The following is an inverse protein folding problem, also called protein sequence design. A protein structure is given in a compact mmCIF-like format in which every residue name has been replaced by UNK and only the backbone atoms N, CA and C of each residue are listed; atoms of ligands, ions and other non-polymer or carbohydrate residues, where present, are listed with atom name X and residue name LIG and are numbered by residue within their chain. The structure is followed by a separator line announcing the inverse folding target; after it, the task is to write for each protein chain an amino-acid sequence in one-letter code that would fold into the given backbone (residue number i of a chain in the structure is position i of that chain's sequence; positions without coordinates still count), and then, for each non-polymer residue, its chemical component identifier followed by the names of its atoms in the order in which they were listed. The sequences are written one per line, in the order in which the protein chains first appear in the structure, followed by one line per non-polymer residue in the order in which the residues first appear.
data_IF_050585984659
#
_entry.id   IF_050585984659
#
_cell.length_a   1.000
_cell.length_b   1.000
_cell.length_c   1.000
_cell.angle_alpha   90.00
_cell.angle_beta   90.00
_cell.angle_gamma   90.00
#
_symmetry.space_group_name_H-M   'P 1'
#
loop_
_entity.id
_entity.type
_entity.pdbx_description
1 polymer ?
#
# COMPACT_ATOMS: atom_id res chain seq x y z
N UNK A 1 -6.68 -47.52 -29.13
CA UNK A 1 -6.98 -46.24 -29.35
C UNK A 1 -8.47 -46.34 -29.77
N UNK A 2 -9.34 -45.80 -28.55
CA UNK A 2 -10.63 -45.65 -29.41
C UNK A 2 -10.86 -44.14 -29.87
N UNK A 3 -11.67 -44.29 -31.66
CA UNK A 3 -11.74 -43.38 -32.33
C UNK A 3 -13.03 -42.51 -31.50
N UNK A 4 -12.73 -41.27 -30.94
CA UNK A 4 -13.67 -40.42 -30.69
C UNK A 4 -14.89 -40.06 -31.70
N UNK A 5 -15.82 -40.13 -31.69
CA UNK A 5 -17.10 -39.85 -32.08
C UNK A 5 -17.07 -38.29 -32.70
N UNK A 6 -16.68 -38.28 -33.23
CA UNK A 6 -16.89 -36.70 -33.94
C UNK A 6 -18.15 -35.87 -33.34
N UNK A 7 -18.92 -35.04 -32.38
CA UNK A 7 -19.81 -34.52 -31.97
C UNK A 7 -20.70 -33.52 -33.34
N UNK A 8 -21.89 -33.51 -33.54
CA UNK A 8 -22.12 -33.08 -34.77
C UNK A 8 -22.38 -31.80 -34.05
N UNK A 9 -22.02 -30.74 -33.94
CA UNK A 9 -22.07 -29.60 -33.83
C UNK A 9 -23.52 -28.43 -34.46
N UNK A 10 -24.48 -28.57 -34.16
CA UNK A 10 -26.36 -28.63 -34.75
C UNK A 10 -26.41 -26.65 -34.04
N UNK A 11 -26.81 -25.91 -35.61
CA UNK A 11 -26.53 -24.37 -35.47
C UNK A 11 -28.26 -23.69 -35.85
N UNK A 12 -28.53 -22.94 -35.14
CA UNK A 12 -29.38 -22.41 -34.93
C UNK A 12 -29.57 -21.80 -36.62
N UNK A 13 -30.45 -21.18 -37.55
CA UNK A 13 -30.56 -20.86 -38.54
C UNK A 13 -31.39 -19.45 -38.16
N UNK A 14 -31.05 -18.24 -38.70
CA UNK A 14 -32.07 -17.08 -38.76
C UNK A 14 -33.55 -17.37 -39.55
N UNK A 15 -33.79 -18.35 -40.85
CA UNK A 15 -34.37 -17.98 -41.21
C UNK A 15 -35.71 -18.80 -40.52
N UNK A 16 -35.53 -19.38 -39.22
CA UNK A 16 -36.39 -20.30 -38.60
C UNK A 16 -37.33 -19.20 -37.80
N UNK A 17 -36.40 -17.79 -37.52
CA UNK A 17 -37.60 -16.70 -36.96
C UNK A 17 -39.02 -16.73 -37.63
N UNK A 18 -38.65 -16.38 -38.86
CA UNK A 18 -39.92 -16.27 -39.53
C UNK A 18 -40.62 -17.05 -39.87
N UNK A 19 -39.65 -18.42 -40.11
CA UNK A 19 -40.29 -19.98 -40.83
C UNK A 19 -41.45 -20.19 -39.28
N UNK A 20 -40.65 -20.60 -38.24
CA UNK A 20 -41.55 -21.53 -37.59
C UNK A 20 -41.59 -20.27 -36.21
N UNK A 21 -41.79 -19.26 -35.95
CA UNK A 21 -41.23 -18.18 -34.72
C UNK A 21 -40.54 -18.88 -33.73
N UNK A 22 -39.46 -19.28 -34.57
CA UNK A 22 -38.11 -19.64 -32.88
C UNK A 22 -37.23 -18.15 -32.64
N UNK A 23 -36.32 -18.70 -31.62
CA UNK A 23 -35.18 -17.57 -31.35
C UNK A 23 -34.08 -18.28 -30.65
N UNK A 24 -32.90 -17.71 -30.57
CA UNK A 24 -31.91 -18.48 -29.29
C UNK A 24 -32.06 -17.64 -28.21
N UNK A 25 -31.79 -18.61 -27.25
CA UNK A 25 -31.88 -18.27 -25.91
C UNK A 25 -30.61 -18.74 -25.64
N UNK A 26 -29.54 -18.37 -24.29
CA UNK A 26 -28.70 -19.41 -24.31
C UNK A 26 -28.27 -20.46 -24.69
N UNK A 27 -27.84 -20.40 -26.29
CA UNK A 27 -27.72 -21.59 -27.12
C UNK A 27 -28.88 -22.87 -27.30
N UNK A 28 -30.31 -22.01 -26.60
CA UNK A 28 -31.37 -22.91 -26.84
C UNK A 28 -32.37 -22.26 -27.69
N UNK A 29 -33.04 -22.98 -28.61
CA UNK A 29 -33.79 -22.98 -29.91
C UNK A 29 -35.25 -22.83 -28.68
N UNK A 30 -36.01 -21.26 -28.73
CA UNK A 30 -37.59 -21.42 -28.03
C UNK A 30 -38.30 -20.48 -28.77
N UNK A 31 -38.99 -21.27 -28.93
CA UNK A 31 -40.42 -21.06 -29.40
C UNK A 31 -40.92 -19.59 -28.98
N UNK A 32 -41.48 -18.62 -29.85
CA UNK A 32 -41.66 -17.13 -29.69
C UNK A 32 -43.14 -17.33 -28.98
N UNK A 33 -44.07 -17.83 -29.39
CA UNK A 33 -45.17 -18.19 -29.77
C UNK A 33 -45.84 -18.58 -27.90
N UNK A 34 -44.96 -19.76 -27.69
CA UNK A 34 -45.38 -20.49 -26.48
C UNK A 34 -44.02 -20.26 -25.47
N UNK A 35 -43.18 -19.90 -25.68
CA UNK A 35 -41.94 -19.94 -24.62
C UNK A 35 -41.45 -21.49 -24.65
N UNK A 36 -41.81 -22.59 -25.25
CA UNK A 36 -40.95 -23.46 -24.82
C UNK A 36 -39.98 -23.92 -25.91
N UNK A 37 -39.00 -24.24 -25.00
CA UNK A 37 -37.43 -24.57 -25.56
C UNK A 37 -37.14 -26.30 -26.03
N UNK A 38 -36.66 -26.38 -27.12
CA UNK A 38 -35.95 -27.03 -28.09
C UNK A 38 -34.75 -27.45 -27.54
N UNK A 39 -33.94 -28.92 -27.38
CA UNK A 39 -33.19 -28.94 -26.63
C UNK A 39 -32.38 -29.19 -27.82
N UNK A 40 -32.05 -29.28 -29.51
CA UNK A 40 -31.51 -29.90 -30.24
C UNK A 40 -32.14 -28.62 -31.44
N UNK A 41 -30.87 -27.67 -31.79
CA UNK A 41 -31.17 -26.91 -33.12
C UNK A 41 -31.33 -27.42 -34.26
N UNK A 42 -32.60 -28.62 -34.31
CA UNK A 42 -32.83 -29.19 -35.44
C UNK A 42 -33.95 -28.43 -36.55
N UNK A 43 -33.78 -28.31 -37.60
CA UNK A 43 -34.94 -27.56 -38.36
C UNK A 43 -36.27 -28.49 -38.05
N UNK A 44 -36.08 -30.17 -38.28
CA UNK A 44 -36.98 -30.85 -37.60
C UNK A 44 -38.19 -31.05 -36.88
N UNK A 45 -36.66 -30.42 -35.41
CA UNK A 45 -37.73 -30.20 -34.35
C UNK A 45 -38.12 -29.02 -34.37
N UNK A 46 -37.74 -27.89 -34.55
CA UNK A 46 -38.37 -26.83 -34.61
C UNK A 46 -39.49 -26.22 -35.69
N UNK A 47 -39.73 -27.27 -36.91
CA UNK A 47 -41.44 -27.35 -37.97
C UNK A 47 -42.08 -28.04 -36.83
N UNK A 48 -41.77 -29.52 -36.29
CA UNK A 48 -42.52 -30.63 -35.64
C UNK A 48 -42.96 -29.60 -34.78
N UNK A 49 -42.66 -29.23 -33.39
CA UNK A 49 -43.38 -27.91 -32.63
C UNK A 49 -44.13 -27.20 -33.32
N UNK A 50 -43.92 -25.98 -34.39
CA UNK A 50 -44.83 -25.74 -35.05
C UNK A 50 -46.21 -25.94 -35.19
N UNK A 51 -45.73 -26.96 -36.56
CA UNK A 51 -46.77 -27.76 -36.93
C UNK A 51 -47.61 -28.55 -36.27
N UNK A 52 -47.27 -28.96 -35.04
CA UNK A 52 -48.14 -29.24 -34.34
C UNK A 52 -49.16 -28.23 -33.19
N UNK A 53 -48.36 -27.52 -32.56
CA UNK A 53 -48.94 -26.79 -31.50
C UNK A 53 -49.53 -25.37 -32.06
N UNK A 54 -48.56 -25.11 -33.36
CA UNK A 54 -49.15 -23.39 -33.86
C UNK A 54 -49.46 -23.72 -35.54
N UNK A 55 -49.57 -24.50 -35.97
CA UNK A 55 -50.12 -24.83 -37.41
C UNK A 55 -51.46 -23.29 -37.58
N UNK A 56 -52.13 -23.21 -36.57
CA UNK A 56 -53.25 -22.57 -36.94
C UNK A 56 -52.43 -20.74 -37.21
N UNK A 57 -51.46 -20.25 -36.35
CA UNK A 57 -50.84 -18.92 -37.07
C UNK A 57 -50.36 -19.43 -38.50
N UNK A 58 -49.99 -19.80 -38.91
CA UNK A 58 -49.89 -19.66 -40.64
C UNK A 58 -51.19 -19.15 -41.59
N UNK A 59 -52.90 -19.40 -41.12
CA UNK A 59 -53.68 -18.65 -41.11
C UNK A 59 -54.06 -17.17 -41.12
N UNK A 60 -53.12 -16.51 -39.83
CA UNK A 60 -53.36 -15.47 -39.38
C UNK A 60 -52.00 -14.75 -39.42
N UNK A 61 -50.95 -15.21 -39.49
CA UNK A 61 -49.81 -14.76 -40.32
C UNK A 61 -49.16 -15.56 -41.39
N UNK A 62 -49.37 -15.23 -42.65
CA UNK A 62 -49.07 -15.91 -43.51
C UNK A 62 -47.22 -16.52 -43.71
N UNK A 63 -47.03 -17.12 -43.90
CA UNK A 63 -45.61 -17.60 -44.23
C UNK A 63 -44.51 -16.17 -45.53
N UNK A 64 -43.45 -15.30 -45.23
CA UNK A 64 -43.43 -14.55 -46.48
C UNK A 64 -43.90 -13.32 -46.57
N UNK A 65 -44.84 -13.26 -45.16
CA UNK A 65 -46.00 -12.01 -45.46
C UNK A 65 -45.10 -10.69 -44.68
N UNK A 66 -45.44 -8.99 -44.67
CA UNK A 66 -45.12 -8.22 -44.13
C UNK A 66 -45.30 -8.38 -42.54
N UNK A 67 -46.70 -8.79 -42.40
CA UNK A 67 -47.65 -8.51 -41.11
C UNK A 67 -46.73 -9.74 -40.38
N UNK A 68 -46.11 -11.32 -40.50
CA UNK A 68 -45.30 -11.87 -40.18
C UNK A 68 -44.15 -11.60 -39.58
N UNK A 69 -43.49 -11.40 -40.35
CA UNK A 69 -41.75 -10.31 -40.21
C UNK A 69 -42.20 -9.20 -38.44
N UNK A 70 -43.31 -8.41 -38.84
CA UNK A 70 -43.69 -7.79 -37.00
C UNK A 70 -44.12 -8.43 -36.61
N UNK A 71 -45.11 -9.32 -36.39
CA UNK A 71 -45.26 -10.34 -35.42
C UNK A 71 -43.88 -10.85 -34.89
N UNK A 72 -43.44 -11.25 -35.28
CA UNK A 72 -41.78 -11.99 -34.83
C UNK A 72 -40.86 -10.94 -34.15
N UNK A 73 -41.17 -9.40 -34.93
CA UNK A 73 -40.09 -8.69 -33.39
C UNK A 73 -41.21 -8.35 -32.47
N UNK A 74 -42.47 -8.28 -32.73
CA UNK A 74 -43.32 -7.75 -31.64
C UNK A 74 -42.85 -8.93 -30.47
N UNK A 75 -43.18 -10.35 -31.27
CA UNK A 75 -43.06 -10.98 -30.16
C UNK A 75 -41.35 -11.30 -29.31
N UNK A 76 -40.47 -11.24 -29.97
CA UNK A 76 -38.98 -10.85 -29.89
C UNK A 76 -39.13 -10.08 -28.87
N UNK A 77 -39.73 -8.39 -29.10
CA UNK A 77 -39.46 -7.86 -28.30
C UNK A 77 -40.18 -7.71 -26.90
N UNK A 78 -41.28 -8.21 -26.71
CA UNK A 78 -41.99 -9.04 -25.70
C UNK A 78 -41.12 -10.07 -24.85
N UNK A 79 -40.15 -10.94 -25.72
CA UNK A 79 -39.58 -12.13 -24.79
C UNK A 79 -38.50 -11.65 -24.20
N UNK A 80 -37.74 -10.10 -25.02
CA UNK A 80 -36.25 -9.40 -24.63
C UNK A 80 -36.80 -8.60 -23.17
N UNK A 81 -37.90 -7.79 -23.11
CA UNK A 81 -38.72 -6.95 -22.20
C UNK A 81 -38.95 -8.62 -21.17
N UNK A 82 -39.44 -9.18 -20.89
CA UNK A 82 -39.06 -10.38 -19.97
C UNK A 82 -38.16 -10.49 -19.40
N UNK A 83 -36.95 -10.87 -20.16
CA UNK A 83 -35.94 -11.51 -19.88
C UNK A 83 -35.02 -10.50 -19.29
N UNK A 84 -35.39 -9.18 -20.09
CA UNK A 84 -34.37 -8.14 -19.02
C UNK A 84 -34.89 -7.86 -17.62
N UNK A 85 -36.25 -8.18 -17.09
CA UNK A 85 -37.32 -8.16 -15.96
C UNK A 85 -36.27 -9.37 -14.63
N UNK A 86 -36.15 -10.36 -15.12
CA UNK A 86 -35.11 -11.33 -14.74
C UNK A 86 -33.65 -10.85 -14.39
N UNK A 87 -33.07 -10.43 -15.59
CA UNK A 87 -31.66 -9.97 -15.49
C UNK A 87 -30.92 -8.25 -14.62
N UNK A 88 -31.58 -7.72 -14.94
CA UNK A 88 -31.61 -6.62 -14.01
C UNK A 88 -31.49 -6.38 -12.54
N UNK A 89 -31.90 -6.98 -12.10
CA UNK A 89 -32.02 -7.48 -10.17
C UNK A 89 -30.62 -8.20 -10.11
N UNK A 90 -30.19 -8.56 -11.09
CA UNK A 90 -28.72 -9.49 -10.87
C UNK A 90 -27.90 -9.04 -11.06
N UNK A 91 -27.74 -8.06 -12.33
CA UNK A 91 -27.07 -7.25 -12.47
C UNK A 91 -26.73 -6.08 -11.42
N UNK A 92 -27.35 -5.41 -11.14
CA UNK A 92 -28.11 -4.13 -9.93
C UNK A 92 -27.16 -4.96 -8.96
N UNK A 93 -26.93 -6.35 -8.64
CA UNK A 93 -26.84 -6.49 -7.17
C UNK A 93 -24.88 -6.75 -7.28
N UNK A 94 -25.10 -7.36 -8.32
CA UNK A 94 -22.85 -7.19 -8.65
C UNK A 94 -23.13 -6.14 -8.58
N UNK A 95 -22.83 -4.67 -9.24
CA UNK A 95 -22.68 -3.58 -9.08
C UNK A 95 -22.94 -2.94 -7.90
N UNK A 96 -23.71 -3.06 -7.26
CA UNK A 96 -23.39 -2.64 -5.53
C UNK A 96 -22.62 -3.28 -4.81
N UNK A 97 -22.39 -4.74 -5.35
CA UNK A 97 -21.50 -5.80 -4.34
C UNK A 97 -19.70 -5.17 -4.78
N UNK A 98 -19.35 -4.83 -6.21
CA UNK A 98 -18.25 -3.83 -6.63
C UNK A 98 -18.38 -2.31 -5.79
N UNK A 99 -19.23 -1.90 -5.75
CA UNK A 99 -19.09 -0.69 -5.41
C UNK A 99 -18.42 -0.74 -3.63
N UNK A 100 -19.32 -1.71 -3.10
CA UNK A 100 -19.54 -2.20 -1.67
C UNK A 100 -17.25 -2.15 -1.36
N UNK A 101 -17.11 -2.86 -2.60
CA UNK A 101 -15.46 -3.73 -2.45
C UNK A 101 -14.63 -2.94 -2.50
N UNK A 102 -15.08 -1.73 -3.86
CA UNK A 102 -14.45 -0.41 -4.17
C UNK A 102 -14.43 0.75 -2.55
N UNK A 103 -15.17 0.31 -1.92
CA UNK A 103 -15.48 1.58 -1.30
C UNK A 103 -14.65 0.89 0.38
N UNK A 104 -14.83 -0.51 0.30
CA UNK A 104 -13.56 -0.82 0.77
C UNK A 104 -12.75 -0.80 1.23
N UNK A 105 -11.86 -1.01 -0.41
CA UNK A 105 -10.55 -0.54 -0.46
C UNK A 105 -10.19 0.64 -0.61
N UNK A 106 -10.79 1.80 -0.84
CA UNK A 106 -10.71 3.08 -0.04
C UNK A 106 -10.30 3.11 1.32
N UNK A 107 -11.08 2.97 2.19
CA UNK A 107 -11.37 2.79 3.09
C UNK A 107 -9.95 2.82 3.25
N UNK A 108 -9.59 0.96 3.67
CA UNK A 108 -8.27 0.24 3.72
C UNK A 108 -7.37 1.23 3.66
N UNK A 109 -7.02 1.37 1.56
CA UNK A 109 -5.66 2.27 1.44
C UNK A 109 -5.48 4.12 2.20
N UNK A 110 -6.51 4.58 2.77
CA UNK A 110 -6.63 5.71 3.55
C UNK A 110 -6.62 5.55 4.89
N UNK A 111 -6.46 3.97 5.44
CA UNK A 111 -6.04 4.03 7.30
C UNK A 111 -7.55 3.89 7.71
N UNK A 112 -8.88 4.33 7.36
CA UNK A 112 -9.81 4.51 8.15
C UNK A 112 -9.97 3.48 8.80
N UNK A 113 -11.35 3.76 9.53
CA UNK A 113 -11.96 2.60 10.77
C UNK A 113 -12.87 1.94 9.53
N UNK A 114 -13.11 1.24 9.60
CA UNK A 114 -14.16 0.03 9.27
C UNK A 114 -15.94 0.50 9.48
N UNK A 115 -15.93 1.75 10.63
CA UNK A 115 -17.16 1.97 10.66
C UNK A 115 -17.77 3.38 10.51
N UNK A 116 -16.57 3.48 9.42
CA UNK A 116 -16.69 4.92 8.82
C UNK A 116 -17.05 4.75 7.52
N UNK A 117 -17.29 3.48 7.25
CA UNK A 117 -18.20 3.04 6.32
C UNK A 117 -19.59 3.90 6.16
N UNK A 118 -20.30 3.87 7.58
CA UNK A 118 -21.59 3.68 7.85
C UNK A 118 -22.01 4.82 7.94
N UNK A 119 -20.92 6.19 8.54
CA UNK A 119 -20.52 7.35 8.35
C UNK A 119 -20.67 7.91 6.56
N UNK A 120 -19.87 7.31 5.92
CA UNK A 120 -19.76 7.56 4.49
C UNK A 120 -21.08 7.64 3.56
N UNK A 121 -21.57 5.89 4.00
CA UNK A 121 -22.84 5.86 3.56
C UNK A 121 -24.04 6.95 4.03
N UNK A 122 -24.15 7.49 5.39
CA UNK A 122 -25.28 8.93 5.61
C UNK A 122 -24.89 9.86 4.99
N UNK A 123 -23.38 10.16 4.88
CA UNK A 123 -23.31 11.46 3.63
C UNK A 123 -23.58 11.22 2.67
N UNK A 124 -23.57 10.03 1.77
CA UNK A 124 -23.85 9.91 -0.23
C UNK A 124 -25.57 9.97 0.15
N UNK A 125 -25.93 9.06 1.33
CA UNK A 125 -27.64 9.24 1.39
C UNK A 125 -28.12 10.75 1.41
N UNK A 126 -27.67 11.69 2.75
CA UNK A 126 -28.19 12.93 2.30
C UNK A 126 -27.50 13.54 1.22
N UNK A 127 -26.76 13.61 0.82
CA UNK A 127 -26.06 14.06 -0.58
C UNK A 127 -27.41 13.68 -1.97
N UNK A 128 -27.51 12.48 -2.09
CA UNK A 128 -28.22 11.92 -2.99
C UNK A 128 -30.35 12.46 -2.81
N UNK A 129 -30.54 12.38 -1.76
CA UNK A 129 -31.97 12.91 -1.29
C UNK A 129 -32.08 14.59 -1.59
N UNK A 130 -30.87 15.11 -1.55
CA UNK A 130 -31.07 16.83 -1.82
C UNK A 130 -30.92 17.01 -2.91
N UNK A 131 -29.76 16.22 -3.46
CA UNK A 131 -29.86 16.37 -5.30
C UNK A 131 -30.78 15.67 -6.29
N UNK A 132 -31.00 14.69 -5.94
CA UNK A 132 -31.63 13.89 -6.54
C UNK A 132 -33.41 13.77 -6.69
N UNK A 133 -33.52 14.35 -5.45
CA UNK A 133 -35.23 13.68 -5.33
C UNK A 133 -36.28 14.35 -6.14
N UNK A 134 -35.99 15.25 -7.22
CA UNK A 134 -36.91 15.49 -7.52
C UNK A 134 -36.88 15.55 -9.29
N UNK A 135 -35.63 14.68 -9.73
CA UNK A 135 -35.21 14.18 -10.39
C UNK A 135 -36.04 13.26 -11.18
N UNK A 136 -36.07 13.35 -12.54
CA UNK A 136 -37.32 11.72 -13.09
C UNK A 136 -36.46 10.64 -12.72
N UNK A 137 -35.20 10.39 -12.55
CA UNK A 137 -34.50 8.81 -12.04
C UNK A 137 -34.14 9.22 -10.62
N UNK A 138 -34.82 10.08 -10.01
CA UNK A 138 -33.94 9.98 -8.55
C UNK A 138 -33.99 9.07 -7.31
N UNK A 139 -35.75 8.67 -7.29
CA UNK A 139 -35.84 7.71 -6.75
C UNK A 139 -34.68 6.41 -6.88
N UNK A 140 -34.47 6.24 -8.13
CA UNK A 140 -34.12 4.84 -8.64
C UNK A 140 -32.09 4.89 -8.07
N UNK A 141 -31.82 5.87 -8.54
CA UNK A 141 -30.33 6.57 -8.01
C UNK A 141 -30.29 6.51 -6.42
N UNK A 142 -30.98 6.55 -5.45
CA UNK A 142 -31.47 7.43 -3.95
C UNK A 142 -31.07 5.62 -3.53
N UNK A 143 -32.37 4.81 -3.90
CA UNK A 143 -32.42 3.71 -4.13
C UNK A 143 -30.55 2.63 -3.98
N UNK A 144 -30.43 2.74 -5.40
CA UNK A 144 -28.95 2.30 -5.56
C UNK A 144 -27.79 2.84 -4.86
N UNK A 145 -28.09 4.19 -3.96
CA UNK A 145 -26.73 4.11 -3.10
C UNK A 145 -27.30 3.35 -1.55
N UNK A 146 -28.30 3.58 -1.58
CA UNK A 146 -29.28 2.70 -0.13
C UNK A 146 -28.51 1.41 -0.15
N UNK A 147 -28.71 0.84 -1.31
CA UNK A 147 -28.12 -0.86 -1.31
C UNK A 147 -26.98 -1.25 -0.87
N UNK A 148 -26.40 0.05 -1.31
CA UNK A 148 -24.70 -0.56 -0.87
C UNK A 148 -24.35 -0.98 0.51
N UNK A 149 -23.67 -1.91 0.80
CA UNK A 149 -23.59 -2.26 2.14
C UNK A 149 -21.90 -2.36 2.62
N UNK A 150 -22.25 -0.97 3.46
CA UNK A 150 -20.99 -0.19 4.43
C UNK A 150 -20.83 -0.17 5.75
N UNK A 151 -21.81 -1.61 6.29
CA UNK A 151 -21.59 -1.56 7.81
C UNK A 151 -20.00 -2.19 7.96
N UNK A 152 -19.85 -1.57 9.19
CA UNK A 152 -18.18 -1.95 9.45
C UNK A 152 -18.16 -3.54 9.37
N UNK A 153 -19.03 -4.69 9.60
CA UNK A 153 -18.53 -5.88 9.55
C UNK A 153 -18.58 -6.29 8.03
N UNK A 154 -19.49 -5.70 7.38
CA UNK A 154 -19.24 -5.77 6.02
C UNK A 154 -17.71 -5.49 5.02
N UNK A 155 -17.18 -4.09 5.58
CA UNK A 155 -16.05 -3.29 5.12
C UNK A 155 -14.96 -4.20 6.09
N UNK A 156 -15.28 -4.77 6.82
CA UNK A 156 -14.05 -5.89 7.34
C UNK A 156 -13.96 -7.24 6.78
N UNK A 157 -15.21 -7.54 5.89
CA UNK A 157 -15.16 -8.91 5.45
C UNK A 157 -14.96 -8.54 4.37
N UNK A 158 -15.17 -7.32 3.39
CA UNK A 158 -14.77 -6.91 2.05
C UNK A 158 -13.04 -6.72 2.14
N UNK A 159 -12.46 -6.12 3.17
CA UNK A 159 -10.87 -6.11 3.01
C UNK A 159 -10.29 -7.18 3.53
N UNK A 160 -11.02 -8.69 4.57
CA UNK A 160 -10.31 -9.50 4.47
C UNK A 160 -10.45 -10.75 3.18
N UNK A 161 -11.19 -10.44 2.80
CA UNK A 161 -11.37 -11.53 1.28
C UNK A 161 -10.33 -10.75 0.26
N UNK A 162 -10.38 -9.47 0.14
CA UNK A 162 -8.91 -8.85 -0.86
C UNK A 162 -7.93 -9.48 -0.53
N UNK A 163 -7.45 -9.33 1.06
CA UNK A 163 -6.56 -9.62 1.96
C UNK A 163 -6.26 -11.02 1.38
N UNK A 164 -7.02 -12.38 1.28
CA UNK A 164 -7.00 -13.55 0.97
C UNK A 164 -6.62 -13.61 -0.08
N UNK A 165 -7.11 -12.62 -1.28
CA UNK A 165 -7.13 -13.11 -2.93
C UNK A 165 -5.67 -12.72 -3.18
N UNK A 166 -5.07 -11.38 -2.50
CA UNK A 166 -3.50 -10.96 -3.08
C UNK A 166 -2.80 -11.84 -2.41
N UNK A 167 -3.47 -12.06 -1.47
CA UNK A 167 -2.40 -13.59 -0.43
C UNK A 167 -2.36 -14.98 -1.62
N UNK A 168 -3.39 -15.23 -2.32
CA UNK A 168 -3.37 -16.47 -3.07
C UNK A 168 -2.34 -16.10 -4.63
N UNK A 169 -2.81 -14.50 -4.93
CA UNK A 169 -1.97 -13.85 -5.88
C UNK A 169 -0.44 -14.64 -5.49
N UNK A 170 0.01 -13.83 -4.55
CA UNK A 170 1.60 -14.13 -4.09
C UNK A 170 1.79 -15.05 -4.25
N UNK A 171 1.44 -16.25 -3.36
CA UNK A 171 2.23 -17.65 -3.34
C UNK A 171 2.05 -18.23 -5.01
N UNK A 172 0.73 -17.52 -5.83
CA UNK A 172 1.01 -18.00 -7.36
C UNK A 172 2.39 -17.65 -7.97
N UNK A 173 2.81 -16.41 -7.35
CA UNK A 173 4.07 -15.97 -7.91
C UNK A 173 4.99 -16.20 -7.49
N UNK A 174 5.03 -16.38 -6.07
CA UNK A 174 6.49 -17.03 -5.53
C UNK A 174 6.39 -18.71 -6.15
N UNK A 175 5.38 -19.32 -6.77
CA UNK A 175 5.01 -21.04 -7.57
C UNK A 175 6.57 -20.56 -8.48
N UNK A 176 5.83 -19.68 -9.34
CA UNK A 176 6.56 -19.44 -10.91
C UNK A 176 7.42 -18.34 -11.14
N UNK A 177 7.81 -17.74 -9.98
CA UNK A 177 9.54 -16.94 -9.54
C UNK A 177 10.54 -17.97 -9.87
N UNK A 178 11.50 -17.57 -10.80
CA UNK A 178 12.78 -18.52 -10.25
C UNK A 178 13.51 -18.33 -9.22
N UNK A 179 13.66 -17.20 -8.80
CA UNK A 179 14.57 -16.89 -7.80
C UNK A 179 13.78 -15.71 -6.65
N UNK A 180 13.88 -15.55 -5.68
CA UNK A 180 13.53 -14.87 -4.52
C UNK A 180 14.58 -14.43 -3.23
N UNK A 181 14.23 -13.71 -3.00
CA UNK A 181 15.02 -12.79 -1.77
C UNK A 181 14.36 -12.14 -0.55
N UNK A 182 14.70 -11.96 0.22
CA UNK A 182 13.95 -11.78 1.47
C UNK A 182 14.70 -10.64 2.28
N UNK A 183 13.76 -9.74 2.75
CA UNK A 183 14.11 -8.68 4.31
C UNK A 183 13.69 -8.92 4.88
N UNK A 184 13.66 -8.89 6.11
CA UNK A 184 13.38 -8.78 7.38
C UNK A 184 13.80 -8.14 8.29
N UNK A 185 12.57 -7.16 9.03
CA UNK A 185 12.69 -6.27 9.85
C UNK A 185 11.83 -6.37 11.28
N UNK A 186 11.86 -6.05 12.26
CA UNK A 186 11.96 -6.57 13.62
C UNK A 186 10.94 -5.10 13.76
N UNK A 187 9.93 -4.42 14.11
CA UNK A 187 9.48 -3.72 14.87
C UNK A 187 8.17 -4.05 16.13
N UNK A 188 7.94 -3.17 16.87
CA UNK A 188 7.06 -3.33 18.26
C UNK A 188 5.76 -2.77 17.58
N UNK A 189 4.84 -3.83 18.02
CA UNK A 189 3.03 -2.41 17.57
C UNK A 189 2.49 -2.07 18.60
N UNK A 190 1.50 -1.26 18.73
CA UNK A 190 0.78 -0.58 19.67
C UNK A 190 0.55 -1.54 20.83
N UNK A 191 0.18 -2.57 20.37
CA UNK A 191 0.17 -3.69 21.80
C UNK A 191 1.28 -4.42 22.06
N UNK A 192 2.69 -3.90 22.03
CA UNK A 192 3.81 -4.33 22.72
C UNK A 192 4.22 -5.78 21.96
N UNK A 193 3.14 -6.13 21.23
CA UNK A 193 3.70 -7.50 20.23
C UNK A 193 4.84 -7.18 19.17
N UNK A 194 5.99 -7.93 19.54
CA UNK A 194 7.04 -7.67 18.61
C UNK A 194 6.28 -8.30 17.02
N UNK A 195 6.96 -7.65 16.35
CA UNK A 195 6.13 -8.33 14.60
C UNK A 195 7.64 -8.28 13.76
N UNK A 196 7.76 -9.36 13.10
CA UNK A 196 8.62 -9.62 12.30
C UNK A 196 7.81 -9.63 10.46
N UNK A 197 8.36 -8.47 10.29
CA UNK A 197 8.22 -7.65 8.86
C UNK A 197 8.97 -8.80 7.81
N UNK A 198 8.36 -9.14 6.54
CA UNK A 198 9.11 -10.03 5.88
C UNK A 198 8.82 -9.33 4.32
N UNK A 199 9.66 -8.89 3.79
CA UNK A 199 9.32 -8.25 2.53
C UNK A 199 9.95 -9.25 1.47
N UNK A 200 9.80 -9.46 0.16
CA UNK A 200 10.25 -10.43 -0.80
C UNK A 200 10.09 -9.75 -1.62
N UNK A 201 11.33 -10.20 -2.39
CA UNK A 201 11.90 -9.57 -4.04
C UNK A 201 11.82 -10.80 -4.85
N UNK A 202 10.84 -10.70 -5.64
CA UNK A 202 11.06 -11.87 -6.65
C UNK A 202 11.51 -11.94 -8.07
N UNK A 203 12.44 -12.58 -9.15
CA UNK A 203 12.86 -12.55 -9.96
C UNK A 203 11.92 -13.49 -10.98
N UNK A 204 11.88 -12.89 -12.30
CA UNK A 204 10.98 -14.23 -12.99
C UNK A 204 11.51 -14.65 -13.98
N UNK A 205 11.08 -15.32 -14.86
CA UNK A 205 12.18 -15.93 -16.18
C UNK A 205 12.29 -14.92 -17.64
N UNK A 206 11.61 -13.82 -17.58
CA UNK A 206 11.78 -12.73 -18.04
C UNK A 206 12.56 -11.59 -17.78
N UNK A 207 13.04 -11.97 -16.84
CA UNK A 207 14.05 -10.87 -15.79
C UNK A 207 13.23 -10.10 -15.13
N UNK A 208 12.07 -9.70 -15.00
CA UNK A 208 10.87 -8.93 -14.33
C UNK A 208 11.14 -9.34 -13.07
N UNK A 209 11.35 -7.81 -12.33
CA UNK A 209 11.06 -8.02 -10.77
C UNK A 209 10.01 -7.47 -10.35
N UNK A 210 9.24 -8.29 -9.24
CA UNK A 210 8.14 -7.42 -8.05
C UNK A 210 8.93 -7.63 -6.84
N UNK A 211 8.38 -6.88 -6.08
CA UNK A 211 8.52 -6.39 -4.99
C UNK A 211 7.17 -6.52 -4.01
N UNK A 212 7.03 -7.18 -3.15
CA UNK A 212 5.62 -7.06 -2.04
C UNK A 212 6.16 -7.83 -0.86
N UNK A 213 5.29 -7.32 0.50
CA UNK A 213 5.38 -7.25 1.75
C UNK A 213 4.59 -9.04 1.56
N UNK A 214 5.59 -9.58 2.21
CA UNK A 214 5.50 -11.20 2.13
C UNK A 214 4.28 -11.40 3.38
N UNK A 215 4.80 -11.16 4.29
CA UNK A 215 3.92 -11.12 5.70
C UNK A 215 4.30 -10.55 6.87
N UNK A 216 3.51 -10.65 7.45
CA UNK A 216 4.09 -9.96 8.83
C UNK A 216 3.71 -11.06 10.18
N UNK A 217 4.71 -11.40 10.64
CA UNK A 217 4.76 -12.77 11.71
C UNK A 217 5.38 -12.24 13.25
N UNK A 218 3.93 -12.48 13.94
CA UNK A 218 4.03 -12.03 15.33
C UNK A 218 4.35 -13.24 16.06
N UNK A 219 6.01 -12.23 16.99
CA UNK A 219 6.79 -13.00 18.10
C UNK A 219 5.98 -13.36 19.29
N UNK A 220 5.24 -13.51 19.87
CA UNK A 220 4.66 -13.84 21.38
C UNK A 220 4.76 -13.59 22.26
N UNK A 221 6.61 -14.41 22.73
CA UNK A 221 7.19 -14.42 23.61
C UNK A 221 8.44 -13.55 23.68
N UNK A 222 9.20 -13.99 23.19
CA UNK A 222 11.19 -13.10 22.53
C UNK A 222 10.96 -12.72 21.37
N UNK A 223 12.00 -12.27 21.35
CA UNK A 223 12.45 -12.32 19.95
C UNK A 223 14.15 -12.46 19.55
N UNK A 224 14.42 -14.06 20.21
CA UNK A 224 15.46 -14.35 20.32
C UNK A 224 15.65 -14.80 18.83
N UNK A 225 16.89 -14.87 17.88
CA UNK A 225 17.01 -15.52 16.71
C UNK A 225 16.74 -17.01 16.51
N UNK A 226 16.60 -17.50 17.55
CA UNK A 226 15.21 -19.00 17.67
C UNK A 226 13.97 -18.89 17.30
N UNK A 227 13.18 -17.76 17.99
CA UNK A 227 11.71 -17.55 17.92
C UNK A 227 11.38 -16.85 16.31
N UNK A 228 12.45 -15.97 15.83
CA UNK A 228 12.19 -15.86 14.24
C UNK A 228 12.85 -16.17 13.66
N UNK A 229 13.36 -17.47 13.77
CA UNK A 229 13.94 -18.74 12.99
C UNK A 229 12.70 -19.59 12.46
N UNK A 230 12.17 -20.20 13.92
CA UNK A 230 11.35 -20.63 13.99
C UNK A 230 9.54 -20.40 13.34
N UNK A 231 9.26 -19.16 13.69
CA UNK A 231 8.31 -18.16 12.96
C UNK A 231 8.51 -18.22 11.40
N UNK A 232 9.34 -17.94 10.72
CA UNK A 232 9.76 -18.01 9.36
C UNK A 232 9.59 -19.24 8.77
N UNK A 233 10.33 -20.62 9.30
CA UNK A 233 10.50 -21.72 8.82
C UNK A 233 8.79 -22.32 8.88
N UNK A 234 8.04 -21.89 9.93
CA UNK A 234 6.75 -22.52 9.83
C UNK A 234 6.20 -21.76 8.88
N UNK A 235 6.51 -20.28 8.77
CA UNK A 235 5.03 -19.61 7.40
C UNK A 235 5.53 -20.35 6.56
N UNK A 236 7.31 -20.47 6.06
CA UNK A 236 7.46 -21.26 4.60
C UNK A 236 7.00 -22.37 4.64
N UNK A 237 7.13 -23.38 5.48
CA UNK A 237 6.24 -24.78 5.31
C UNK A 237 4.78 -24.83 5.15
N UNK A 238 4.26 -23.67 5.97
CA UNK A 238 2.99 -23.18 5.95
C UNK A 238 1.94 -23.13 4.28
N UNK A 239 2.67 -22.12 3.84
CA UNK A 239 2.42 -22.13 2.66
C UNK A 239 3.35 -22.47 1.52
N UNK A 240 3.95 -23.26 1.77
CA UNK A 240 4.74 -24.10 0.53
C UNK A 240 5.64 -23.42 -0.01
N UNK A 241 6.40 -22.47 0.19
CA UNK A 241 7.18 -21.47 -0.33
C UNK A 241 8.26 -22.23 -0.27
N UNK A 242 8.55 -21.78 -1.80
CA UNK A 242 10.35 -22.89 -2.66
C UNK A 242 11.74 -22.32 -2.11
N UNK A 243 11.95 -22.55 -0.73
CA UNK A 243 12.71 -22.30 -0.27
C UNK A 243 14.09 -22.51 -0.92
N UNK A 244 14.41 -23.48 -1.86
CA UNK A 244 15.52 -23.70 -2.31
C UNK A 244 15.34 -22.71 -3.95
N UNK A 245 14.62 -21.77 -3.83
CA UNK A 245 14.87 -20.49 -4.86
C UNK A 245 15.19 -19.29 -4.02
N UNK A 246 15.23 -19.32 -2.71
CA UNK A 246 15.88 -18.20 -2.23
C UNK A 246 17.30 -17.49 -2.02
N UNK A 247 17.54 -16.55 -2.76
CA UNK A 247 18.86 -16.11 -3.32
C UNK A 247 19.85 -15.30 -2.25
N UNK A 248 19.05 -14.53 -1.05
CA UNK A 248 19.59 -13.63 -0.46
C UNK A 248 18.46 -13.40 0.66
N UNK A 249 19.09 -12.90 1.81
CA UNK A 249 18.37 -12.87 3.13
C UNK A 249 18.88 -11.37 3.87
N UNK A 250 18.28 -9.75 3.71
CA UNK A 250 18.42 -8.88 4.20
C UNK A 250 18.11 -8.39 5.57
N UNK A 251 19.34 -7.99 6.53
CA UNK A 251 17.98 -8.06 7.94
C UNK A 251 19.00 -6.44 8.61
N UNK A 252 18.87 -6.54 9.44
CA UNK A 252 18.99 -4.86 10.39
C UNK A 252 20.34 -4.82 10.91
N UNK A 253 21.13 -5.91 10.94
CA UNK A 253 22.61 -6.57 11.55
C UNK A 253 22.23 -7.03 13.00
N UNK A 254 21.25 -7.13 13.24
CA UNK A 254 21.36 -6.50 15.36
C UNK A 254 21.71 -8.05 15.65
N UNK A 255 22.65 -8.42 16.81
CA UNK A 255 22.84 -9.86 17.13
C UNK A 255 22.41 -11.03 17.14
N UNK A 256 20.72 -10.30 17.47
CA UNK A 256 19.80 -11.82 17.09
C UNK A 256 19.50 -12.41 15.67
N UNK A 257 19.65 -11.54 14.69
CA UNK A 257 19.77 -11.27 13.47
C UNK A 257 20.88 -11.99 12.60
N UNK A 258 22.45 -11.30 13.04
CA UNK A 258 23.66 -11.81 12.46
C UNK A 258 24.47 -13.00 13.55
N UNK A 259 23.96 -12.64 14.65
CA UNK A 259 25.16 -13.46 15.31
C UNK A 259 25.65 -14.64 15.14
N UNK A 260 26.89 -15.11 14.77
CA UNK A 260 27.69 -16.21 14.41
C UNK A 260 27.22 -17.51 15.43
N UNK A 261 26.99 -17.62 16.28
CA UNK A 261 26.39 -18.90 16.41
C UNK A 261 25.39 -19.16 16.77
N UNK A 262 24.61 -18.09 17.07
CA UNK A 262 22.88 -18.40 17.47
C UNK A 262 21.80 -17.51 16.43
N UNK A 263 22.23 -16.53 15.99
CA UNK A 263 21.44 -15.78 15.23
C UNK A 263 20.63 -16.36 13.85
N UNK A 264 19.83 -15.68 13.72
CA UNK A 264 18.56 -16.20 12.85
C UNK A 264 19.49 -16.81 11.23
N UNK A 265 20.45 -16.18 10.92
CA UNK A 265 21.19 -16.31 9.69
C UNK A 265 22.19 -17.54 9.78
N UNK A 266 22.62 -17.47 11.02
CA UNK A 266 23.69 -18.50 11.38
C UNK A 266 22.79 -19.82 11.56
N UNK A 267 21.28 -20.22 12.38
CA UNK A 267 20.34 -21.26 12.41
C UNK A 267 19.67 -21.30 10.66
N UNK A 268 19.17 -20.80 10.01
CA UNK A 268 19.34 -20.76 8.59
C UNK A 268 20.24 -21.44 7.71
N UNK A 269 21.40 -21.03 7.98
CA UNK A 269 22.44 -21.43 7.21
C UNK A 269 22.63 -23.40 8.02
N UNK A 270 22.05 -23.69 8.81
CA UNK A 270 22.48 -24.91 9.63
C UNK A 270 21.51 -26.17 9.27
N UNK A 271 20.09 -25.60 8.31
CA UNK A 271 19.13 -25.76 8.53
C UNK A 271 19.27 -26.22 6.54
N UNK A 272 19.63 -27.71 6.64
CA UNK A 272 19.48 -28.58 5.02
C UNK A 272 18.55 -28.21 4.24
N UNK A 273 16.95 -27.56 4.69
CA UNK A 273 16.25 -26.92 3.87
C UNK A 273 16.47 -25.82 3.30
N UNK A 274 17.12 -24.98 3.86
CA UNK A 274 17.64 -23.80 3.01
C UNK A 274 19.28 -24.09 2.35
N UNK A 275 19.11 -23.24 0.81
CA UNK A 275 20.16 -23.21 0.29
C UNK A 275 20.74 -22.36 0.46
N UNK A 276 22.29 -22.16 -0.11
CA UNK A 276 23.37 -21.04 -0.11
C UNK A 276 23.03 -19.91 -0.28
N UNK A 277 22.61 -18.99 0.45
CA UNK A 277 22.42 -17.90 0.28
C UNK A 277 22.95 -16.49 0.92
N UNK A 278 22.69 -15.40 0.07
CA UNK A 278 23.98 -14.65 0.54
C UNK A 278 22.78 -13.71 1.88
N UNK A 279 24.25 -12.82 2.58
CA UNK A 279 23.17 -12.32 3.97
C UNK A 279 23.89 -10.42 3.55
N UNK A 280 23.02 -10.11 3.73
CA UNK A 280 22.86 -8.52 3.66
C UNK A 280 22.90 -8.10 4.86
N UNK A 281 23.81 -6.77 5.55
CA UNK A 281 23.11 -5.95 6.15
C UNK A 281 22.38 -4.54 5.57
N UNK A 282 21.41 -4.20 6.16
CA UNK A 282 20.83 -3.62 5.34
C UNK A 282 21.25 -2.11 5.64
N UNK A 283 21.50 -1.38 3.90
CA UNK A 283 22.62 -0.35 4.05
C UNK A 283 21.99 0.94 4.79
N UNK A 284 20.56 0.70 4.92
CA UNK A 284 20.00 2.08 5.54
C UNK A 284 20.29 2.44 7.33
N UNK A 285 20.26 0.53 7.42
CA UNK A 285 20.87 0.66 9.22
C UNK A 285 22.25 1.09 9.37
N UNK A 286 23.18 0.45 8.27
CA UNK A 286 24.28 1.20 8.45
C UNK A 286 24.91 2.35 8.29
N UNK A 287 23.91 3.08 7.33
CA UNK A 287 24.15 4.12 7.59
C UNK A 287 23.66 5.27 8.52
N UNK A 288 22.31 4.79 9.36
CA UNK A 288 22.23 5.16 10.36
C UNK A 288 22.96 4.99 11.68
N UNK A 289 23.67 4.30 11.65
CA UNK A 289 24.72 3.79 13.02
C UNK A 289 25.77 4.80 12.04
N UNK A 290 26.33 5.25 11.24
CA UNK A 290 27.92 5.77 10.81
C UNK A 290 27.13 7.31 10.90
N UNK A 291 25.94 7.53 11.08
CA UNK A 291 25.40 8.93 11.95
C UNK A 291 25.29 9.36 13.09
N UNK A 292 25.49 8.41 13.99
CA UNK A 292 25.57 8.11 15.30
C UNK A 292 27.29 8.15 16.01
N UNK A 293 27.75 7.49 15.30
CA UNK A 293 29.40 7.98 15.32
C UNK A 293 30.02 8.87 15.10
N UNK A 294 29.22 10.05 14.73
CA UNK A 294 29.47 11.72 14.88
C UNK A 294 30.27 12.59 15.68
N UNK A 295 30.30 12.28 16.98
CA UNK A 295 30.62 12.44 18.03
C UNK A 295 30.57 14.14 18.45
N UNK A 296 29.22 14.75 18.70
CA UNK A 296 28.50 15.28 18.79
C UNK A 296 27.60 15.88 20.13
N UNK A 297 27.84 14.67 20.96
CA UNK A 297 26.94 14.56 22.30
C UNK A 297 27.48 15.88 22.99
N UNK A 298 27.65 16.76 22.64
CA UNK A 298 27.59 17.97 23.25
C UNK A 298 26.94 19.26 23.02
N UNK A 299 26.49 18.77 22.15
CA UNK A 299 25.30 19.17 20.74
C UNK A 299 24.20 18.99 21.04
N UNK A 300 23.85 17.44 20.92
CA UNK A 300 23.31 16.92 21.00
C UNK A 300 22.37 16.45 22.16
N UNK A 301 23.12 16.33 23.53
CA UNK A 301 22.90 15.61 24.21
C UNK A 301 21.86 17.17 25.21
N UNK A 302 22.52 18.24 25.51
CA UNK A 302 21.47 19.62 25.54
C UNK A 302 20.29 19.91 24.60
N UNK A 303 20.78 19.62 23.44
CA UNK A 303 19.32 19.83 22.44
C UNK A 303 17.80 18.76 22.91
N UNK A 304 18.37 17.46 22.77
CA UNK A 304 17.25 16.54 23.19
C UNK A 304 16.78 16.88 24.90
N UNK A 305 17.47 17.20 25.60
CA UNK A 305 17.43 17.43 26.82
C UNK A 305 16.44 18.61 26.86
N UNK A 306 16.32 20.13 26.21
CA UNK A 306 15.97 21.44 26.45
C UNK A 306 14.33 20.54 25.72
N UNK A 307 14.43 19.98 24.16
CA UNK A 307 13.30 19.44 23.92
C UNK A 307 12.36 18.51 24.33
N UNK A 308 13.22 17.90 25.61
CA UNK A 308 12.36 17.04 26.18
C UNK A 308 11.69 17.48 27.14
N UNK A 309 12.32 18.47 28.38
CA UNK A 309 11.67 19.29 29.23
C UNK A 309 10.45 20.27 28.69
N UNK A 310 10.17 20.63 27.35
CA UNK A 310 9.57 21.27 26.85
C UNK A 310 8.56 20.10 26.59
N UNK A 311 8.45 19.25 25.61
CA UNK A 311 7.77 17.98 25.22
C UNK A 311 6.93 17.49 26.18
N UNK A 312 7.82 17.22 27.29
CA UNK A 312 6.89 16.05 27.90
C UNK A 312 5.99 16.42 29.21
N UNK A 313 6.16 17.63 29.58
CA UNK A 313 5.08 18.29 30.29
C UNK A 313 4.14 19.40 30.09
N UNK A 314 3.37 18.53 30.15
CA UNK A 314 1.53 19.14 28.71
C UNK A 314 1.53 20.83 29.17
N UNK A 315 1.74 21.16 30.87
CA UNK A 315 1.47 22.66 30.56
C UNK A 315 2.62 23.23 30.32
N UNK A 316 3.95 23.05 29.76
CA UNK A 316 5.08 23.37 29.14
C UNK A 316 4.86 23.75 27.86
N UNK A 317 4.71 22.24 26.78
CA UNK A 317 4.07 22.25 25.69
C UNK A 317 3.21 23.35 25.61
N UNK A 318 2.05 23.28 25.70
CA UNK A 318 1.07 24.32 26.00
C UNK A 318 1.42 25.85 25.77
N UNK A 319 1.98 26.16 26.90
CA UNK A 319 2.89 27.22 27.15
C UNK A 319 4.19 28.02 25.60
N UNK A 320 4.41 26.88 25.02
CA UNK A 320 5.29 27.09 24.36
C UNK A 320 4.74 27.40 23.00
N UNK A 321 3.34 26.57 22.79
CA UNK A 321 3.22 26.64 21.24
C UNK A 321 2.58 27.87 21.10
N UNK A 322 1.69 28.35 22.53
CA UNK A 322 1.40 30.38 22.76
C UNK A 322 2.42 31.41 22.34
N UNK A 323 3.44 30.76 22.82
CA UNK A 323 4.78 31.84 22.38
C UNK A 323 4.82 31.84 20.62
N UNK A 324 4.89 30.31 20.89
CA UNK A 324 5.18 30.63 19.21
C UNK A 324 3.85 30.98 18.21
N UNK A 325 3.35 30.63 18.45
CA UNK A 325 1.57 31.70 17.62
C UNK A 325 1.80 32.50 17.85
N UNK A 326 2.00 33.20 19.26
CA UNK A 326 1.91 34.93 19.54
C UNK A 326 3.23 35.76 18.48
N UNK A 327 4.51 35.08 18.56
CA UNK A 327 6.00 35.45 18.08
C UNK A 327 5.73 35.11 16.60
N UNK A 328 4.59 34.64 15.56
CA UNK A 328 4.65 33.96 14.58
C UNK A 328 5.71 33.32 13.83
N UNK A 329 6.23 32.42 14.69
CA UNK A 329 7.26 31.45 14.46
C UNK A 329 7.17 30.99 13.33
N UNK A 330 8.24 30.31 12.89
CA UNK A 330 8.10 29.51 11.50
C UNK A 330 7.75 27.86 11.72
N UNK A 331 7.58 27.39 12.91
CA UNK A 331 7.36 26.26 13.49
C UNK A 331 5.91 26.38 14.56
N UNK A 332 4.77 25.73 14.54
CA UNK A 332 4.07 25.90 15.61
C UNK A 332 4.35 25.13 16.68
N UNK A 333 5.12 23.46 16.53
CA UNK A 333 5.68 23.02 17.55
C UNK A 333 6.91 22.44 17.29
N UNK A 334 8.01 21.97 18.77
CA UNK A 334 8.70 21.34 17.74
C UNK A 334 8.59 19.94 18.39
N UNK A 335 9.86 19.28 17.52
CA UNK A 335 9.79 18.12 17.37
C UNK A 335 9.97 16.96 18.73
N UNK A 336 9.61 15.73 18.93
CA UNK A 336 10.21 15.09 20.40
C UNK A 336 11.09 14.31 18.89
N UNK A 337 12.24 14.00 20.08
CA UNK A 337 13.26 12.92 19.30
C UNK A 337 13.31 11.55 19.66
N UNK A 338 13.23 10.43 18.85
CA UNK A 338 13.02 9.30 18.95
C UNK A 338 14.47 8.63 18.78
N UNK A 339 14.66 7.84 19.47
CA UNK A 339 16.17 7.10 19.13
C UNK A 339 16.11 6.08 17.75
N UNK A 340 14.66 5.44 17.87
CA UNK A 340 14.51 4.73 17.00
C UNK A 340 14.03 5.05 15.21
N UNK A 341 13.51 6.29 15.14
CA UNK A 341 13.45 6.96 14.19
C UNK A 341 14.69 7.54 13.57
N UNK A 342 15.75 6.95 12.78
CA UNK A 342 16.93 7.69 11.92
C UNK A 342 16.77 8.89 11.23
N UNK A 343 15.50 9.26 10.97
CA UNK A 343 15.28 10.68 10.33
C UNK A 343 14.83 11.84 11.14
N UNK A 344 14.69 11.02 12.65
CA UNK A 344 14.31 11.98 13.43
C UNK A 344 15.53 13.05 14.04
N UNK A 345 16.12 12.89 14.23
CA UNK A 345 17.79 13.59 14.86
C UNK A 345 18.12 15.02 13.90
N UNK A 346 17.81 14.77 12.59
CA UNK A 346 18.38 16.04 11.67
C UNK A 346 17.05 16.78 11.65
N UNK A 347 15.47 15.64 11.41
CA UNK A 347 14.60 16.99 11.76
C UNK A 347 14.25 17.63 13.17
N UNK A 348 14.58 17.35 14.24
CA UNK A 348 14.90 17.63 15.62
C UNK A 348 15.33 18.79 15.93
N UNK A 349 16.81 18.37 15.17
CA UNK A 349 17.99 19.75 15.10
C UNK A 349 17.59 20.72 14.30
N UNK A 350 17.38 20.44 12.98
CA UNK A 350 16.89 21.61 12.19
C UNK A 350 15.53 22.18 12.87
N UNK A 351 14.34 21.76 13.83
CA UNK A 351 13.76 22.59 13.75
C UNK A 351 13.93 23.33 15.34
N UNK A 352 15.42 22.63 16.27
CA UNK A 352 15.24 23.65 17.06
C UNK A 352 16.49 24.60 16.86
N UNK A 353 16.98 24.77 15.45
CA UNK A 353 17.46 25.97 15.32
C UNK A 353 16.57 26.76 14.74
N UNK A 354 15.78 26.24 14.31
CA UNK A 354 14.80 27.74 13.17
C UNK A 354 14.20 28.13 15.14
N UNK A 355 13.98 27.54 15.69
CA UNK A 355 13.27 27.70 16.53
C UNK A 355 13.85 28.65 18.31
N UNK A 356 15.73 28.57 17.65
CA UNK A 356 16.26 28.61 18.97
C UNK A 356 15.95 30.12 19.79
N UNK A 357 15.23 31.22 18.97
CA UNK A 357 15.89 32.38 19.49
C UNK A 357 14.27 32.46 20.42
N UNK A 358 12.80 31.58 20.43
CA UNK A 358 11.94 31.32 20.74
C UNK A 358 11.88 30.66 21.93
N UNK A 359 12.81 29.37 22.24
CA UNK A 359 13.05 28.16 23.18
C UNK A 359 14.04 29.42 23.96
N UNK A 360 15.09 29.95 23.63
CA UNK A 360 15.36 30.99 24.80
C UNK A 360 14.68 31.77 25.44
N UNK A 361 13.97 32.41 24.51
CA UNK A 361 13.03 33.23 25.34
C UNK A 361 11.92 32.75 26.25
N UNK A 362 11.37 31.59 26.08
CA UNK A 362 11.00 30.66 26.52
C UNK A 362 11.72 29.97 27.97
N UNK A 363 12.60 29.60 27.68
CA UNK A 363 13.68 29.54 28.82
C UNK A 363 14.03 30.99 29.62
N UNK A 364 14.62 31.43 29.66
CA UNK A 364 14.30 33.03 30.04
C UNK A 364 13.76 33.85 31.13
N UNK A 365 11.82 33.70 30.08
CA UNK A 365 11.32 33.96 30.97
C UNK A 365 10.62 32.92 32.28
N UNK A 366 11.54 32.06 32.26
CA UNK A 366 11.36 30.94 33.49
C UNK A 366 12.40 30.82 34.67
N UNK A 367 13.48 31.56 34.23
CA UNK A 367 14.68 31.91 34.75
C UNK A 367 15.81 30.54 34.87
N UNK A 368 15.79 29.87 33.78
CA UNK A 368 16.58 28.95 33.31
C UNK A 368 17.58 29.48 32.64
N UNK A 369 18.85 28.48 32.51
CA UNK A 369 19.94 29.01 32.41
C UNK A 369 20.07 28.57 30.38
N UNK A 370 20.25 29.96 30.05
CA UNK A 370 20.27 30.18 28.51
C UNK A 370 22.17 30.18 28.24
N UNK A 371 23.28 30.53 28.93
CA UNK A 371 24.19 30.29 28.68
C UNK A 371 24.63 30.04 27.21
N UNK A 372 24.52 28.60 27.62
CA UNK A 372 24.98 28.03 25.93
C UNK A 372 24.36 27.80 24.87
N UNK A 373 22.83 28.61 24.83
CA UNK A 373 22.13 29.06 23.96
C UNK A 373 22.59 30.28 23.48
N UNK A 374 23.18 30.93 23.74
CA UNK A 374 23.98 32.19 23.59
C UNK A 374 25.34 31.95 22.98
N UNK A 375 26.59 31.05 23.49
CA UNK A 375 27.46 30.99 22.89
C UNK A 375 28.05 30.23 21.82
N UNK A 376 28.66 31.25 20.67
CA UNK A 376 28.85 31.53 19.30
C UNK A 376 30.03 30.09 19.42
N UNK A 377 30.28 29.21 19.43
CA UNK A 377 31.36 28.05 19.34
C UNK A 377 30.03 27.41 18.98
N UNK A 378 29.18 27.06 20.29
CA UNK A 378 27.80 26.09 20.47
C UNK A 378 27.11 25.64 19.36
N UNK A 379 26.80 27.16 18.70
CA UNK A 379 25.97 27.28 17.82
C UNK A 379 26.84 27.36 16.71
N UNK A 380 27.62 27.57 16.54
CA UNK A 380 28.45 26.92 14.85
C UNK A 380 28.45 26.02 14.90
N UNK A 381 28.91 24.49 15.72
CA UNK A 381 28.65 23.45 16.01
C UNK A 381 27.06 22.88 15.84
N UNK A 382 26.32 23.24 16.44
CA UNK A 382 24.60 23.33 16.34
C UNK A 382 24.26 23.32 14.79
N UNK A 383 24.65 24.04 13.54
CA UNK A 383 24.45 24.74 12.72
C UNK A 383 25.00 23.56 12.08
N UNK A 384 26.40 23.27 12.17
CA UNK A 384 27.13 22.55 11.28
C UNK A 384 26.50 21.01 11.64
N UNK A 385 26.27 20.67 12.64
CA UNK A 385 25.45 19.45 12.90
C UNK A 385 24.21 19.13 12.15
N UNK A 386 23.23 20.06 12.20
CA UNK A 386 21.99 20.07 11.53
C UNK A 386 22.34 20.60 10.50
N UNK A 387 23.39 20.80 9.49
CA UNK A 387 23.51 20.61 8.20
C UNK A 387 24.12 19.50 7.84
N UNK A 388 25.14 18.73 7.86
CA UNK A 388 25.39 17.50 7.86
C UNK A 388 23.91 16.47 8.29
N UNK A 389 23.69 16.31 9.37
CA UNK A 389 22.36 15.32 9.52
C UNK A 389 21.54 15.55 8.57
N UNK A 390 21.35 16.88 7.92
CA UNK A 390 19.93 17.18 7.02
C UNK A 390 20.52 16.46 5.65
N UNK A 391 22.12 16.30 5.16
CA UNK A 391 22.85 15.80 4.39
C UNK A 391 22.32 13.83 4.63
N UNK A 392 22.91 13.84 5.36
CA UNK A 392 22.38 11.80 5.66
C UNK A 392 21.31 11.61 5.92
N UNK A 393 20.23 12.51 6.29
CA UNK A 393 18.80 12.62 5.73
C UNK A 393 18.34 12.09 4.77
N UNK A 394 18.96 13.03 4.04
CA UNK A 394 18.69 13.26 2.45
C UNK A 394 19.11 11.73 1.17
N UNK A 395 20.32 11.36 2.16
CA UNK A 395 21.05 9.93 1.85
C UNK A 395 20.08 8.69 2.01
N UNK A 396 19.85 9.15 3.24
CA UNK A 396 18.89 7.77 3.71
C UNK A 396 17.60 7.55 3.01
N UNK A 397 17.09 8.89 2.85
CA UNK A 397 15.91 9.13 2.14
C UNK A 397 16.27 8.36 0.36
N UNK A 398 17.32 8.60 0.11
CA UNK A 398 18.37 8.11 -1.76
C UNK A 398 17.58 6.45 -1.39
N UNK A 399 18.65 6.42 -0.95
CA UNK A 399 18.53 4.88 -0.13
C UNK A 399 17.54 3.97 -0.03
N UNK A 400 16.05 4.22 0.08
CA UNK A 400 14.94 3.36 0.54
C UNK A 400 13.97 3.71 -0.65
N UNK A 401 12.71 3.09 -0.17
CA UNK A 401 11.73 3.45 -1.82
C UNK A 401 11.56 1.96 -2.58
N UNK A 402 10.53 1.93 -3.13
CA UNK A 402 10.15 1.53 -4.42
C UNK A 402 11.03 1.28 -5.76
N UNK A 403 11.54 -0.28 -6.19
CA UNK A 403 12.15 -0.36 -7.17
C UNK A 403 13.74 0.29 -7.56
N UNK A 404 14.17 0.54 -6.08
CA UNK A 404 15.62 1.04 -6.19
C UNK A 404 16.79 -0.58 -5.79
N UNK A 405 17.19 -0.64 -6.66
CA UNK A 405 18.59 -1.77 -7.22
C UNK A 405 19.88 -1.24 -6.16
N UNK A 406 20.57 -2.26 -6.47
CA UNK A 406 22.37 -2.21 -5.61
C UNK A 406 23.15 -1.05 -6.47
N UNK A 407 23.24 -1.20 -7.93
CA UNK A 407 23.52 -0.19 -8.63
C UNK A 407 23.20 1.50 -8.20
N UNK A 408 21.60 1.72 -7.95
CA UNK A 408 21.75 3.08 -7.47
C UNK A 408 22.26 3.45 -6.28
N UNK A 409 22.24 2.53 -5.60
CA UNK A 409 22.48 2.46 -3.66
C UNK A 409 23.92 2.78 -4.38
N UNK A 410 24.67 1.84 -4.52
CA UNK A 410 25.76 2.55 -4.73
C UNK A 410 26.13 3.72 -5.34
N UNK A 411 26.04 4.12 -6.00
CA UNK A 411 25.89 5.57 -7.09
C UNK A 411 25.54 6.28 -5.79
N UNK A 412 24.33 6.38 -5.16
CA UNK A 412 23.93 7.25 -3.83
C UNK A 412 25.36 7.55 -3.36
N UNK A 413 25.33 6.40 -2.34
CA UNK A 413 26.81 6.55 -1.61
C UNK A 413 27.96 7.12 -1.85
N UNK A 414 28.08 6.87 -3.35
CA UNK A 414 29.47 7.30 -4.31
C UNK A 414 29.67 8.43 -4.18
N UNK A 415 27.78 9.50 -4.48
CA UNK A 415 27.58 10.74 -4.96
C UNK A 415 27.87 11.42 -3.63
N UNK A 416 27.65 10.50 -2.39
CA UNK A 416 27.26 11.47 -1.12
C UNK A 416 28.84 11.42 -0.78
N UNK A 417 29.61 10.44 -0.75
CA UNK A 417 31.24 10.32 -0.70
C UNK A 417 32.01 11.76 -1.14
N UNK A 418 31.73 11.76 -2.58
CA UNK A 418 32.25 12.95 -3.17
C UNK A 418 32.05 14.34 -2.68
N UNK A 419 30.19 14.57 -2.72
CA UNK A 419 29.96 15.51 -1.90
C UNK A 419 30.67 16.02 -0.77
N UNK A 420 30.71 14.90 0.09
CA UNK A 420 31.52 14.92 1.60
C UNK A 420 32.58 15.73 1.47
N UNK A 421 33.65 14.63 0.26
CA UNK A 421 35.46 15.65 0.22
C UNK A 421 35.09 16.86 0.11
N UNK A 422 34.03 17.48 -1.20
CA UNK A 422 34.02 18.83 -1.22
C UNK A 422 33.27 19.94 -0.50
N UNK A 423 32.80 19.38 0.56
CA UNK A 423 32.07 19.65 1.83
C UNK A 423 33.41 20.08 2.66
N UNK A 424 34.07 19.12 2.72
CA UNK A 424 35.32 19.38 3.38
C UNK A 424 36.60 20.42 3.14
N UNK A 425 36.26 20.48 1.75
CA UNK A 425 37.69 21.19 0.76
C UNK A 425 37.31 22.74 1.11
N UNK A 426 35.69 22.97 0.76
CA UNK A 426 35.01 24.48 1.38
C UNK A 426 34.83 24.72 2.98
N UNK A 427 35.03 24.01 3.67
CA UNK A 427 35.00 24.14 5.35
C UNK A 427 36.84 24.58 4.89
N UNK A 428 37.61 24.06 4.59
CA UNK A 428 38.86 24.52 5.25
C UNK A 428 39.41 25.78 4.61
N UNK A 429 38.58 26.23 3.09
CA UNK A 429 38.50 27.41 2.86
C UNK A 429 37.72 28.47 3.28
N UNK A 430 37.30 28.35 4.39
CA UNK A 430 36.44 29.21 4.89
C UNK A 430 35.03 29.60 4.35
N UNK A 431 34.83 28.67 2.63
CA UNK A 431 33.30 28.82 2.24
C UNK A 431 32.13 28.32 2.50
N UNK A 432 31.46 29.17 3.06
CA UNK A 432 29.93 28.88 3.38
C UNK A 432 28.99 28.13 2.56
N UNK A 433 29.17 28.21 1.01
CA UNK A 433 28.42 27.85 0.32
C UNK A 433 27.53 26.72 0.11
N UNK A 434 28.14 26.25 1.26
CA UNK A 434 27.30 24.25 1.21
C UNK A 434 26.63 24.08 2.63
N UNK A 435 26.72 25.34 3.38
CA UNK A 435 26.43 25.29 4.29
C UNK A 435 25.11 26.40 5.28
N UNK A 436 24.04 25.09 4.60
CA UNK A 436 22.48 26.51 5.28
C UNK A 436 22.50 27.20 6.07
N UNK A 437 22.76 26.36 6.94
CA UNK A 437 22.60 26.88 8.48
C UNK A 437 23.62 27.64 9.09
N UNK A 438 24.98 27.34 9.16
CA UNK A 438 26.06 28.01 9.23
C UNK A 438 26.06 29.14 8.35
N UNK A 439 25.41 29.61 7.44
CA UNK A 439 25.21 30.99 6.34
C UNK A 439 23.90 31.88 7.27
N UNK A 440 23.05 31.59 7.61
CA UNK A 440 22.16 31.86 8.48
C UNK A 440 22.15 32.60 9.80
N UNK A 441 23.29 32.56 10.46
CA UNK A 441 23.71 32.97 11.53
C UNK A 441 24.91 33.90 11.47
N UNK A 442 25.02 34.40 10.06
CA UNK A 442 25.37 35.99 10.00
C UNK A 442 26.77 36.14 10.74
N UNK A 443 27.43 35.71 11.39
CA UNK A 443 28.45 35.77 11.97
C UNK A 443 29.80 35.32 11.34
N UNK A 444 30.68 36.51 11.14
CA UNK A 444 32.04 36.38 10.57
C UNK A 444 32.96 35.87 11.67
N UNK A 445 32.89 34.53 11.90
CA UNK A 445 34.07 33.73 13.05
C UNK A 445 34.89 32.83 12.18
N UNK A 446 36.17 33.12 13.13
CA UNK A 446 37.51 32.34 12.15
C UNK A 446 37.43 30.80 12.21
N UNK A 447 37.67 29.85 11.38
CA UNK A 447 38.47 28.64 11.65
C UNK A 447 36.95 27.45 12.01
N UNK A 448 36.33 26.92 11.62
CA UNK A 448 36.03 25.56 12.08
C UNK A 448 37.29 24.70 12.50
N UNK A 449 37.49 24.58 13.53
CA UNK A 449 38.31 23.56 14.50
C UNK A 449 38.93 22.10 13.17
N UNK A 450 40.35 22.10 13.04
CA UNK A 450 40.59 21.23 12.39
C UNK A 450 40.23 19.72 12.93
N UNK A 451 39.80 19.66 14.46
CA UNK A 451 39.47 18.32 15.32
C UNK A 451 38.33 17.46 14.68
N UNK A 452 37.23 18.63 13.73
CA UNK A 452 36.02 18.33 13.58
C UNK A 452 35.86 17.96 12.24
N UNK A 453 37.25 18.29 11.25
CA UNK A 453 37.08 17.76 10.08
C UNK A 453 37.22 16.14 9.28
#
# INVERSE_FOLDING_TARGET
MSESKKKKTYHFQEEWEEEFFFTTVRDKSVCLICGAAVALAKRHNVERHFSTLHRTFNASYPPGSTLRAEKVRELKAALGKQQSFFTKPVKQSVATTEASFRAAQYLAVNKKAFSDGEVVKGVMSVVADTLFKDHKNGKEIIAAISDVQLSANTIARRVSAMSTDLTQQLNRELGTCKWFSIQCDESVDNSSTAQLMVFVRMVFSDFTTKEEMLTLLPLKTTTKAVDIYEAMKRYFTEKNIPLEKLVSVTTDGAPAMTGRHSGFIARCRRDPDFPRFLNYHCIIHQQAICAKVMGFDHVMTPVVKIVNSIRSKATQHRSFKLLLEELSAEYGDLLLHTEIRWLSRGRVLQRFLSLLGEIKEFMDSRGQDTALLQDAEWKLDLAFLTDITGKLNHLNCELQGKDKNVTDMISAVSAFRAKLNIFSVHLQINSKRYCSCIWGLGQGCRKVHPAHI
#
